data_IF_048285417354
#
_entry.id   IF_048285417354
#
_cell.length_a   1.000
_cell.length_b   1.000
_cell.length_c   1.000
_cell.angle_alpha   90.00
_cell.angle_beta   90.00
_cell.angle_gamma   90.00
#
_symmetry.space_group_name_H-M   'P 1'
#
loop_
_entity.id
_entity.type
_entity.pdbx_description
1 polymer ?
#
# COMPACT_ATOMS: atom_id res chain seq x y z
N UNK A 1 41.25 27.89 8.87
CA UNK A 1 42.18 27.55 9.22
C UNK A 1 42.86 27.60 7.97
N UNK A 2 42.76 28.66 7.44
CA UNK A 2 43.31 28.50 5.77
C UNK A 2 43.74 29.49 5.07
N UNK A 3 43.41 31.05 5.78
CA UNK A 3 43.42 32.33 5.51
C UNK A 3 45.17 32.94 5.88
N UNK A 4 46.04 31.82 6.95
CA UNK A 4 47.50 32.36 7.20
C UNK A 4 48.39 32.06 6.46
N UNK A 5 48.35 30.93 5.27
CA UNK A 5 49.47 31.03 4.77
C UNK A 5 49.95 31.31 3.23
N UNK A 6 48.73 32.77 3.07
CA UNK A 6 48.94 33.12 1.46
C UNK A 6 50.19 34.31 2.15
N UNK A 7 50.16 34.99 3.13
CA UNK A 7 51.08 36.38 3.53
C UNK A 7 52.49 35.68 3.90
N UNK A 8 52.49 35.25 4.61
CA UNK A 8 54.04 34.43 4.40
C UNK A 8 54.83 34.46 3.51
N UNK A 9 53.93 34.05 2.09
CA UNK A 9 54.87 33.68 0.57
C UNK A 9 55.20 35.33 0.30
N UNK A 10 54.80 36.25 0.84
CA UNK A 10 55.14 37.90 0.36
C UNK A 10 56.23 38.44 0.69
N UNK A 11 56.51 37.92 2.17
CA UNK A 11 57.58 38.78 2.83
C UNK A 11 58.89 37.81 2.60
N UNK A 12 59.27 36.98 1.62
CA UNK A 12 60.41 35.96 1.13
C UNK A 12 61.24 36.67 0.06
N UNK A 13 60.87 38.08 -0.40
CA UNK A 13 61.62 38.67 -1.54
C UNK A 13 62.11 40.20 -1.33
N UNK A 14 62.78 40.26 0.24
CA UNK A 14 63.12 41.47 0.18
C UNK A 14 64.58 41.60 0.70
N UNK A 15 65.10 40.25 0.90
CA UNK A 15 66.71 40.15 1.32
C UNK A 15 67.57 40.11 0.40
N UNK A 16 67.34 40.01 -1.21
CA UNK A 16 68.77 40.36 -1.99
C UNK A 16 69.05 41.52 -2.52
N UNK A 17 69.58 42.66 -1.51
CA UNK A 17 70.43 43.32 -1.83
C UNK A 17 71.66 43.85 -0.68
N UNK A 18 72.51 42.78 -0.72
CA UNK A 18 73.19 43.28 0.47
C UNK A 18 74.75 42.51 -0.29
N UNK A 19 75.02 42.74 -1.14
CA UNK A 19 76.68 41.86 -1.85
C UNK A 19 76.77 42.64 -2.91
N UNK A 20 76.90 44.20 -3.27
CA UNK A 20 78.00 44.17 -4.21
C UNK A 20 79.54 45.33 -3.22
N UNK A 21 80.25 44.79 -2.38
CA UNK A 21 81.46 45.33 -2.07
C UNK A 21 82.37 44.38 -2.22
N UNK A 22 83.00 43.98 -3.14
CA UNK A 22 84.45 43.27 -3.77
C UNK A 22 84.98 43.95 -5.06
N UNK A 23 85.71 45.32 -4.96
CA UNK A 23 87.18 45.26 -5.83
C UNK A 23 88.18 44.72 -4.97
N UNK A 24 88.76 43.95 -5.40
CA UNK A 24 89.85 43.52 -5.71
C UNK A 24 90.67 43.38 -6.75
N UNK A 25 91.31 44.44 -7.43
CA UNK A 25 92.59 44.72 -8.13
C UNK A 25 93.62 45.48 -8.28
N UNK A 26 94.49 45.06 -7.65
CA UNK A 26 95.85 45.17 -7.78
C UNK A 26 96.44 46.00 -8.82
N UNK A 27 97.17 47.39 -8.95
CA UNK A 27 98.61 47.32 -10.03
C UNK A 27 99.77 48.14 -9.42
N UNK A 28 100.31 47.66 -9.20
CA UNK A 28 102.02 47.57 -9.00
C UNK A 28 102.51 48.69 -9.94
N UNK A 29 102.86 49.32 -9.40
CA UNK A 29 104.00 50.87 -10.11
C UNK A 29 105.06 49.95 -11.03
N UNK A 30 105.60 50.39 -12.56
CA UNK A 30 106.64 50.36 -13.19
C UNK A 30 107.51 52.12 -13.48
N UNK A 31 108.56 52.34 -13.20
CA UNK A 31 108.75 53.67 -13.21
C UNK A 31 109.37 54.21 -15.38
N UNK A 32 108.60 55.33 -15.19
CA UNK A 32 109.34 56.04 -16.76
C UNK A 32 108.54 57.12 -17.01
N UNK A 33 108.74 58.06 -16.84
CA UNK A 33 108.38 59.64 -17.31
C UNK A 33 107.18 60.83 -16.93
N UNK A 34 107.83 61.69 -16.52
CA UNK A 34 106.87 62.58 -16.20
C UNK A 34 105.87 62.99 -17.06
N UNK A 35 104.25 62.39 -16.75
CA UNK A 35 102.86 62.85 -17.06
C UNK A 35 102.21 64.05 -15.62
N UNK A 36 101.55 64.45 -15.88
CA UNK A 36 101.28 64.87 -14.39
C UNK A 36 99.57 64.24 -14.04
N UNK A 37 99.17 64.82 -12.57
CA UNK A 37 98.57 63.87 -11.94
C UNK A 37 97.10 63.64 -12.21
N UNK A 38 96.27 64.16 -12.90
CA UNK A 38 95.29 64.98 -13.35
C UNK A 38 94.69 63.69 -14.52
N UNK A 39 95.67 63.15 -15.10
CA UNK A 39 94.77 62.19 -16.49
C UNK A 39 94.92 61.01 -15.91
N UNK A 40 94.88 60.43 -14.71
CA UNK A 40 94.82 59.14 -13.94
C UNK A 40 92.93 59.14 -13.41
N UNK A 41 92.69 60.43 -13.01
CA UNK A 41 91.58 60.03 -12.30
C UNK A 41 90.41 60.46 -12.88
N UNK A 42 90.11 61.02 -13.80
CA UNK A 42 89.74 61.10 -15.08
C UNK A 42 89.32 59.58 -15.82
N UNK A 43 90.24 59.09 -16.03
CA UNK A 43 89.69 57.17 -16.81
C UNK A 43 89.33 57.07 -15.84
N UNK A 44 89.28 56.67 -14.41
CA UNK A 44 88.90 55.85 -13.62
C UNK A 44 87.38 56.16 -13.21
N UNK A 45 87.20 57.51 -13.29
CA UNK A 45 85.93 58.41 -12.95
C UNK A 45 84.96 57.40 -14.17
N UNK A 46 85.67 58.02 -15.57
CA UNK A 46 85.20 57.41 -16.62
C UNK A 46 84.75 56.25 -16.34
N UNK A 47 85.16 54.87 -16.37
CA UNK A 47 85.22 53.67 -16.24
C UNK A 47 84.15 53.35 -15.13
N UNK A 48 84.28 54.37 -13.83
CA UNK A 48 83.12 54.08 -12.81
C UNK A 48 81.47 54.48 -13.74
N UNK A 49 81.67 55.35 -14.22
CA UNK A 49 80.45 56.04 -14.48
C UNK A 49 79.57 55.42 -15.72
N UNK A 50 80.21 54.66 -16.51
CA UNK A 50 80.41 53.68 -17.31
C UNK A 50 79.54 52.49 -17.09
N UNK A 51 80.31 51.95 -15.96
CA UNK A 51 79.80 50.78 -15.05
C UNK A 51 78.55 51.26 -14.39
N UNK A 52 78.07 52.24 -13.92
CA UNK A 52 77.27 52.91 -13.35
C UNK A 52 75.80 53.15 -14.27
N UNK A 53 76.11 53.62 -15.55
CA UNK A 53 75.52 54.03 -16.50
C UNK A 53 74.69 52.68 -17.27
N UNK A 54 75.35 51.53 -17.10
CA UNK A 54 74.91 50.14 -17.61
C UNK A 54 74.36 49.76 -16.76
N UNK A 55 74.89 49.71 -15.15
CA UNK A 55 73.80 48.81 -14.44
C UNK A 55 72.75 49.84 -14.27
N UNK A 56 72.36 51.09 -14.04
CA UNK A 56 71.45 51.81 -14.73
C UNK A 56 70.26 51.59 -15.56
N UNK A 57 70.82 51.12 -16.58
CA UNK A 57 70.64 50.81 -17.86
C UNK A 57 69.50 49.41 -17.53
N UNK A 58 70.52 48.57 -17.16
CA UNK A 58 69.83 47.04 -16.92
C UNK A 58 68.60 47.42 -16.01
N UNK A 59 68.79 47.87 -14.66
CA UNK A 59 67.92 47.93 -13.79
C UNK A 59 66.53 48.70 -14.47
N UNK A 60 66.86 49.72 -14.97
CA UNK A 60 65.75 50.02 -15.90
C UNK A 60 64.87 49.01 -16.69
N UNK A 61 65.54 48.16 -17.61
CA UNK A 61 64.89 47.50 -18.99
C UNK A 61 64.08 46.33 -17.64
N UNK A 62 64.96 45.38 -16.54
CA UNK A 62 64.53 44.70 -15.28
C UNK A 62 63.11 45.39 -15.16
N UNK A 63 62.62 46.51 -14.61
CA UNK A 63 61.75 47.41 -14.14
C UNK A 63 61.11 47.10 -15.16
N UNK A 64 61.11 47.51 -16.38
CA UNK A 64 59.90 47.68 -17.11
C UNK A 64 59.54 46.49 -17.57
N UNK A 65 60.69 45.16 -17.66
CA UNK A 65 60.00 43.61 -17.54
C UNK A 65 59.44 43.43 -16.32
N UNK A 66 59.31 43.88 -15.50
CA UNK A 66 58.54 43.83 -14.29
C UNK A 66 57.14 44.22 -13.84
N UNK A 67 57.29 45.68 -14.83
CA UNK A 67 56.29 46.33 -15.07
C UNK A 67 54.84 45.32 -15.71
N UNK A 68 55.42 44.81 -16.58
CA UNK A 68 54.50 44.32 -17.82
C UNK A 68 54.20 43.25 -17.06
N UNK A 69 54.96 41.84 -16.41
CA UNK A 69 54.87 41.39 -15.63
C UNK A 69 53.68 41.50 -14.88
N UNK A 70 53.32 42.42 -14.03
CA UNK A 70 52.38 43.30 -13.07
C UNK A 70 51.29 43.66 -13.77
N UNK A 71 51.27 44.02 -15.13
CA UNK A 71 50.32 44.15 -15.83
C UNK A 71 49.73 43.05 -16.09
N UNK A 72 50.51 41.81 -16.73
CA UNK A 72 49.40 40.77 -17.14
C UNK A 72 48.62 40.15 -15.87
N UNK A 73 49.42 39.71 -14.58
CA UNK A 73 49.14 39.36 -13.80
C UNK A 73 47.89 39.97 -13.21
N UNK A 74 47.81 41.50 -12.61
CA UNK A 74 46.68 42.57 -12.69
C UNK A 74 45.42 41.84 -13.36
N UNK A 75 45.85 42.10 -14.70
CA UNK A 75 44.63 41.59 -16.06
C UNK A 75 44.12 40.25 -15.94
N UNK A 76 44.97 38.73 -15.32
CA UNK A 76 44.37 37.54 -15.15
C UNK A 76 43.57 37.51 -13.84
N UNK A 77 44.33 38.54 -12.60
CA UNK A 77 42.93 39.05 -11.48
C UNK A 77 41.88 39.23 -11.81
N UNK A 78 42.10 40.35 -12.35
CA UNK A 78 40.63 41.00 -12.47
C UNK A 78 39.89 39.96 -13.70
N UNK A 79 40.07 39.40 -14.55
CA UNK A 79 39.44 38.33 -14.81
C UNK A 79 38.87 37.08 -14.10
N UNK A 80 40.19 36.95 -13.03
CA UNK A 80 39.40 35.42 -12.67
C UNK A 80 37.92 35.91 -11.39
N UNK A 81 38.43 37.40 -11.16
CA UNK A 81 37.42 37.97 -9.61
C UNK A 81 35.92 38.37 -10.45
N UNK A 82 36.05 38.61 -11.64
CA UNK A 82 34.67 38.76 -12.50
C UNK A 82 34.55 37.24 -12.34
N UNK A 83 34.79 35.95 -13.32
CA UNK A 83 34.28 34.88 -13.45
C UNK A 83 34.02 34.53 -12.04
N UNK A 84 34.89 34.85 -10.56
CA UNK A 84 34.12 34.65 -9.54
C UNK A 84 32.95 34.85 -9.16
N UNK A 85 32.70 36.51 -9.70
CA UNK A 85 31.70 36.90 -9.10
C UNK A 85 30.09 36.82 -9.75
N UNK A 86 30.67 36.18 -10.70
CA UNK A 86 29.32 35.80 -11.59
C UNK A 86 29.07 34.63 -11.15
N UNK A 87 29.90 33.88 -11.35
CA UNK A 87 29.49 32.24 -10.51
C UNK A 87 28.95 32.05 -9.67
N UNK A 88 29.83 33.12 -8.30
CA UNK A 88 28.95 33.25 -7.00
C UNK A 88 27.12 34.12 -6.92
N UNK A 89 27.25 35.12 -8.15
CA UNK A 89 25.97 35.16 -8.06
C UNK A 89 24.87 34.55 -8.85
N UNK A 90 25.14 33.42 -9.84
CA UNK A 90 24.58 32.31 -10.18
C UNK A 90 23.78 31.32 -9.28
N UNK A 91 24.97 31.11 -8.14
CA UNK A 91 25.12 29.61 -7.39
C UNK A 91 23.95 30.59 -6.49
N UNK A 92 24.29 31.55 -5.75
CA UNK A 92 22.93 32.57 -4.88
C UNK A 92 21.48 32.39 -5.55
N UNK A 93 21.77 32.54 -7.18
CA UNK A 93 20.24 32.90 -7.67
C UNK A 93 19.55 31.56 -7.29
N UNK A 94 20.10 30.20 -7.69
CA UNK A 94 19.93 29.06 -7.93
C UNK A 94 20.02 28.56 -6.66
N UNK A 95 20.55 28.52 -5.81
CA UNK A 95 20.02 28.12 -4.41
C UNK A 95 18.90 29.36 -3.15
N UNK A 96 18.15 29.94 -4.02
CA UNK A 96 17.58 30.92 -3.86
C UNK A 96 15.93 30.46 -4.65
N UNK A 97 16.19 30.26 -5.86
CA UNK A 97 15.43 29.79 -6.25
C UNK A 97 14.88 28.17 -6.08
N UNK A 98 15.57 27.16 -5.28
CA UNK A 98 15.56 26.12 -5.06
C UNK A 98 14.58 26.21 -3.72
N UNK A 99 15.02 26.78 -3.24
CA UNK A 99 14.55 27.36 -1.30
C UNK A 99 12.80 27.84 -1.78
N UNK A 100 12.88 28.81 -2.07
CA UNK A 100 11.42 28.74 -3.08
C UNK A 100 10.82 27.78 -3.39
N UNK A 101 11.12 27.21 -4.84
CA UNK A 101 10.22 26.25 -4.71
C UNK A 101 10.19 24.95 -3.72
N UNK A 102 10.99 24.94 -3.04
CA UNK A 102 11.01 23.34 -1.71
C UNK A 102 10.01 24.44 -0.90
N UNK A 103 9.36 25.60 -0.29
CA UNK A 103 9.01 26.11 0.32
C UNK A 103 7.45 26.49 -0.18
N UNK A 104 7.09 26.07 -1.67
CA UNK A 104 6.03 26.87 -2.16
C UNK A 104 5.37 25.21 -2.52
N UNK A 105 6.81 24.00 -2.70
CA UNK A 105 5.96 22.50 -2.60
C UNK A 105 5.57 22.70 -1.26
N UNK A 106 6.23 22.34 -0.13
CA UNK A 106 5.86 22.17 1.47
C UNK A 106 4.71 23.14 1.81
N UNK A 107 3.99 24.57 1.31
CA UNK A 107 2.94 25.29 1.69
C UNK A 107 1.63 24.24 0.83
N UNK A 108 2.25 24.01 -0.69
CA UNK A 108 1.12 23.25 -1.07
C UNK A 108 0.75 21.65 -0.32
N UNK A 109 1.80 20.72 0.43
CA UNK A 109 1.46 19.79 0.82
C UNK A 109 1.01 20.07 2.20
N UNK A 110 1.18 21.15 2.92
CA UNK A 110 0.43 21.76 4.42
C UNK A 110 -1.13 21.57 3.98
N UNK A 111 -0.99 22.72 2.90
CA UNK A 111 -2.75 22.66 2.58
C UNK A 111 -3.51 21.36 2.20
N UNK A 112 -2.74 20.81 1.69
CA UNK A 112 -3.63 19.09 0.96
C UNK A 112 -3.84 18.74 2.25
N UNK A 113 -2.89 18.82 3.07
CA UNK A 113 -2.97 17.63 4.46
C UNK A 113 -4.15 18.14 5.44
N UNK A 114 -3.82 19.94 5.01
CA UNK A 114 -5.26 20.34 6.00
C UNK A 114 -6.78 20.04 5.21
N UNK A 115 -6.67 20.09 4.09
CA UNK A 115 -8.23 19.45 3.60
C UNK A 115 -8.44 18.11 3.86
N UNK A 116 -7.52 17.21 3.62
CA UNK A 116 -7.65 15.85 3.99
C UNK A 116 -8.39 15.23 5.33
N UNK A 117 -7.69 16.17 6.34
CA UNK A 117 -7.79 16.07 7.67
C UNK A 117 -9.20 16.63 7.88
N UNK A 118 -9.91 17.66 7.43
CA UNK A 118 -10.91 18.63 7.45
C UNK A 118 -11.91 16.74 6.86
N UNK A 119 -11.32 16.22 5.60
CA UNK A 119 -11.95 15.37 5.43
C UNK A 119 -12.30 13.81 5.98
N UNK A 120 -11.61 13.69 6.76
CA UNK A 120 -11.54 12.51 7.47
C UNK A 120 -12.32 12.87 8.84
N UNK A 121 -12.46 14.06 9.74
CA UNK A 121 -13.34 14.37 10.54
C UNK A 121 -14.68 14.49 10.40
N UNK A 122 -15.17 14.87 9.13
CA UNK A 122 -16.29 14.52 8.60
C UNK A 122 -17.34 12.92 8.33
N UNK A 123 -15.89 12.65 7.29
CA UNK A 123 -16.45 11.20 7.59
C UNK A 123 -16.39 10.36 9.14
N UNK A 124 -15.72 10.48 9.52
CA UNK A 124 -15.61 10.02 11.44
C UNK A 124 -17.02 10.35 11.72
N UNK A 125 -17.65 11.45 11.43
CA UNK A 125 -18.73 12.04 12.35
C UNK A 125 -20.11 11.29 11.30
N UNK A 126 -20.16 10.93 10.28
CA UNK A 126 -20.77 10.58 9.25
C UNK A 126 -20.58 9.22 9.66
N UNK A 127 -19.92 8.26 9.87
CA UNK A 127 -19.70 6.52 10.15
C UNK A 127 -19.69 7.01 11.70
N UNK A 128 -19.73 7.94 12.92
CA UNK A 128 -20.87 7.60 14.25
C UNK A 128 -21.93 7.91 14.21
N UNK A 129 -22.92 8.25 12.94
CA UNK A 129 -24.48 9.07 12.64
C UNK A 129 -24.54 7.55 12.25
N UNK A 130 -24.07 6.88 11.28
CA UNK A 130 -24.41 5.61 10.77
C UNK A 130 -24.28 4.32 11.44
N UNK A 131 -23.26 4.15 12.15
CA UNK A 131 -23.62 3.22 13.96
C UNK A 131 -24.39 3.69 14.67
N UNK A 132 -24.65 4.71 14.60
CA UNK A 132 -25.96 4.61 15.35
C UNK A 132 -27.47 4.33 15.26
N UNK A 133 -27.62 4.84 13.96
CA UNK A 133 -29.17 4.54 13.40
C UNK A 133 -28.98 3.15 13.19
N UNK A 134 -27.46 2.44 12.62
CA UNK A 134 -27.17 1.02 12.83
C UNK A 134 -27.64 0.15 13.99
N UNK A 135 -27.51 1.13 15.04
CA UNK A 135 -27.88 0.65 16.18
C UNK A 135 -29.48 0.51 16.59
N UNK A 136 -29.90 1.39 16.35
CA UNK A 136 -31.09 1.66 16.73
C UNK A 136 -32.12 0.66 16.12
N UNK A 137 -31.69 0.16 14.52
CA UNK A 137 -32.52 -0.59 13.85
C UNK A 137 -32.47 -1.83 14.05
N UNK A 138 -31.24 -2.24 14.78
CA UNK A 138 -31.21 -3.61 15.19
C UNK A 138 -31.92 -3.68 16.72
N UNK A 139 -32.14 -2.48 17.37
CA UNK A 139 -33.03 -2.72 18.47
C UNK A 139 -34.62 -2.63 18.37
N UNK A 140 -35.21 -1.87 16.97
CA UNK A 140 -36.30 -2.06 16.42
C UNK A 140 -36.62 -3.48 15.74
N UNK A 141 -35.22 -4.16 15.30
CA UNK A 141 -35.62 -5.47 14.56
C UNK A 141 -35.99 -6.55 15.71
N UNK A 142 -35.60 -6.45 17.01
CA UNK A 142 -34.87 -7.44 18.27
C UNK A 142 -36.49 -6.81 19.00
N UNK A 143 -37.08 -5.78 18.97
CA UNK A 143 -38.08 -5.16 19.54
C UNK A 143 -39.44 -5.88 18.99
N UNK A 144 -39.48 -5.69 17.20
CA UNK A 144 -40.22 -6.39 16.05
C UNK A 144 -40.06 -8.22 16.49
N UNK A 145 -39.20 -8.52 16.75
CA UNK A 145 -38.74 -9.76 16.88
C UNK A 145 -39.51 -10.54 18.06
N UNK A 146 -39.22 -9.51 19.18
CA UNK A 146 -40.50 -9.35 20.72
C UNK A 146 -41.67 -9.66 20.05
N UNK A 147 -42.43 -8.60 19.51
CA UNK A 147 -43.46 -8.62 19.63
C UNK A 147 -44.31 -9.57 18.57
N UNK A 148 -43.40 -9.78 17.59
CA UNK A 148 -43.63 -10.97 16.62
C UNK A 148 -43.97 -12.10 17.29
N UNK A 149 -43.08 -12.95 18.89
CA UNK A 149 -42.51 -14.00 19.33
C UNK A 149 -43.76 -13.36 20.47
N UNK A 150 -44.43 -12.28 20.97
CA UNK A 150 -45.46 -12.00 21.81
C UNK A 150 -46.77 -12.81 21.32
N UNK A 151 -46.55 -13.59 20.47
CA UNK A 151 -48.03 -14.73 19.77
C UNK A 151 -47.73 -15.76 20.35
N UNK A 152 -45.95 -16.32 20.73
CA UNK A 152 -45.02 -17.34 20.73
C UNK A 152 -44.31 -17.60 22.24
N UNK A 153 -44.75 -16.59 22.66
CA UNK A 153 -44.22 -17.05 24.07
C UNK A 153 -45.08 -18.13 25.15
N UNK A 154 -46.15 -19.12 24.48
CA UNK A 154 -46.19 -20.26 25.06
C UNK A 154 -45.83 -20.78 23.76
N UNK A 155 -44.77 -21.27 23.28
CA UNK A 155 -44.35 -22.60 22.39
C UNK A 155 -44.94 -23.59 23.65
N UNK A 156 -46.27 -24.06 23.82
CA UNK A 156 -46.69 -25.02 23.59
C UNK A 156 -46.57 -26.40 23.17
N UNK A 157 -44.84 -27.33 23.66
CA UNK A 157 -44.60 -28.19 23.03
C UNK A 157 -45.98 -29.13 22.58
N UNK A 158 -45.90 -29.20 21.30
CA UNK A 158 -47.38 -30.28 20.50
C UNK A 158 -46.51 -31.65 21.30
N UNK A 159 -47.31 -32.38 22.31
CA UNK A 159 -46.89 -33.49 23.72
C UNK A 159 -46.86 -34.82 22.40
N UNK A 160 -48.38 -34.65 21.58
CA UNK A 160 -48.43 -35.94 20.27
C UNK A 160 -47.02 -35.57 20.09
N UNK A 161 -46.62 -34.67 18.86
CA UNK A 161 -45.51 -34.65 18.02
C UNK A 161 -43.84 -34.80 18.98
N UNK A 162 -43.94 -34.51 20.06
CA UNK A 162 -42.77 -34.80 20.71
C UNK A 162 -42.54 -35.93 21.46
N UNK A 163 -43.86 -37.30 21.93
CA UNK A 163 -43.43 -38.35 22.06
C UNK A 163 -43.55 -38.97 21.04
N UNK A 164 -43.72 -39.10 19.44
CA UNK A 164 -43.23 -39.77 18.32
C UNK A 164 -42.02 -39.51 18.29
N UNK A 165 -41.36 -38.04 18.55
CA UNK A 165 -39.83 -38.09 18.44
C UNK A 165 -39.31 -38.46 19.37
N UNK A 166 -39.30 -39.16 20.83
CA UNK A 166 -39.01 -39.51 21.62
C UNK A 166 -39.36 -40.86 21.65
N UNK A 167 -40.27 -41.75 21.11
CA UNK A 167 -40.11 -42.83 20.74
C UNK A 167 -39.34 -43.31 19.10
N UNK A 168 -38.92 -42.17 18.62
CA UNK A 168 -37.81 -42.87 16.68
C UNK A 168 -36.21 -42.46 18.07
N UNK A 169 -36.04 -41.47 19.04
CA UNK A 169 -35.14 -41.45 19.54
C UNK A 169 -34.40 -42.35 20.07
N UNK A 170 -35.36 -43.46 20.54
CA UNK A 170 -34.99 -44.31 21.40
C UNK A 170 -34.33 -45.67 20.07
N UNK A 171 -34.77 -45.79 19.43
CA UNK A 171 -34.39 -46.13 17.75
C UNK A 171 -33.96 -45.73 16.60
N UNK A 172 -33.21 -44.61 16.52
CA UNK A 172 -33.44 -43.89 15.28
C UNK A 172 -33.19 -44.43 13.80
N UNK A 173 -34.07 -44.04 13.01
CA UNK A 173 -33.96 -45.03 11.64
C UNK A 173 -34.39 -43.89 10.97
N UNK A 174 -33.67 -43.75 9.42
CA UNK A 174 -33.80 -42.62 8.29
C UNK A 174 -35.01 -43.17 7.77
N UNK A 175 -35.21 -44.53 7.52
CA UNK A 175 -36.50 -45.28 6.93
C UNK A 175 -37.97 -44.81 6.82
N UNK A 176 -38.59 -44.68 5.92
CA UNK A 176 -39.45 -43.48 5.25
C UNK A 176 -40.46 -44.26 6.74
N UNK A 177 -40.62 -45.30 6.86
CA UNK A 177 -41.85 -46.13 7.70
C UNK A 177 -41.39 -46.51 9.07
N UNK A 178 -40.52 -46.19 9.09
CA UNK A 178 -40.25 -47.39 10.43
C UNK A 178 -40.89 -46.27 11.73
N UNK A 179 -41.24 -45.20 11.70
CA UNK A 179 -41.83 -44.59 12.78
C UNK A 179 -42.73 -43.62 12.31
N UNK A 180 -43.91 -43.91 13.12
CA UNK A 180 -44.82 -42.27 12.91
C UNK A 180 -44.10 -40.68 12.64
N UNK A 181 -43.07 -40.67 13.56
CA UNK A 181 -42.57 -39.14 13.46
C UNK A 181 -41.64 -38.93 11.86
N UNK A 182 -41.20 -40.38 11.20
CA UNK A 182 -40.49 -40.16 10.51
C UNK A 182 -42.03 -40.18 9.09
N UNK A 183 -42.71 -41.16 9.64
CA UNK A 183 -43.88 -41.61 8.15
C UNK A 183 -44.48 -39.78 8.02
N UNK A 184 -44.60 -38.82 9.23
CA UNK A 184 -45.37 -37.68 8.92
C UNK A 184 -44.27 -36.91 8.66
N UNK A 185 -43.09 -36.70 8.88
CA UNK A 185 -42.63 -35.99 8.04
C UNK A 185 -41.93 -35.89 7.06
N UNK A 186 -41.86 -37.60 6.17
CA UNK A 186 -41.90 -37.67 4.83
C UNK A 186 -43.38 -36.87 4.06
N UNK A 187 -44.25 -37.15 4.25
CA UNK A 187 -46.03 -36.85 3.97
C UNK A 187 -46.18 -35.66 4.49
N UNK A 188 -45.69 -34.57 5.31
CA UNK A 188 -46.09 -33.29 5.56
C UNK A 188 -45.25 -32.51 5.23
N UNK A 189 -44.27 -32.50 5.00
CA UNK A 189 -43.14 -31.68 4.81
C UNK A 189 -41.61 -32.54 3.10
N UNK A 190 -41.16 -33.71 3.63
CA UNK A 190 -40.20 -33.95 2.79
C UNK A 190 -40.90 -33.91 1.14
N UNK A 191 -41.82 -35.12 1.14
CA UNK A 191 -42.39 -35.05 -0.15
C UNK A 191 -42.68 -33.74 -0.87
N UNK A 192 -43.87 -33.00 0.00
CA UNK A 192 -44.21 -31.76 -0.51
C UNK A 192 -43.64 -30.86 -0.72
N UNK A 193 -42.44 -30.79 -0.56
CA UNK A 193 -41.62 -29.71 -0.58
C UNK A 193 -40.22 -30.17 -1.71
N UNK A 194 -40.43 -31.73 -2.19
CA UNK A 194 -39.64 -31.76 -3.26
C UNK A 194 -40.60 -32.49 -4.46
N UNK A 195 -42.16 -31.82 -4.44
CA UNK A 195 -42.68 -32.19 -5.63
C UNK A 195 -42.43 -30.83 -6.41
N UNK A 196 -42.34 -31.76 -7.55
CA UNK A 196 -41.53 -30.58 -8.97
C UNK A 196 -42.38 -31.41 -10.21
N UNK A 197 -42.27 -30.43 -10.93
CA UNK A 197 -42.84 -31.25 -12.03
C UNK A 197 -42.50 -31.69 -13.14
N UNK A 198 -40.73 -32.29 -13.12
CA UNK A 198 -40.13 -33.03 -13.08
C UNK A 198 -39.93 -34.19 -11.57
N UNK A 199 -41.30 -35.02 -12.10
CA UNK A 199 -41.62 -36.06 -11.37
C UNK A 199 -40.02 -37.32 -11.41
N UNK A 200 -39.88 -37.47 -12.64
CA UNK A 200 -38.56 -38.16 -12.02
C UNK A 200 -37.32 -37.49 -11.61
N UNK A 201 -36.79 -36.72 -12.00
CA UNK A 201 -35.86 -35.86 -11.26
C UNK A 201 -35.81 -35.38 -9.67
N UNK A 202 -36.95 -35.58 -9.52
CA UNK A 202 -37.32 -35.06 -7.84
C UNK A 202 -37.36 -36.76 -7.31
N UNK A 203 -37.69 -37.91 -7.59
CA UNK A 203 -37.48 -38.90 -6.96
C UNK A 203 -36.30 -39.54 -6.84
N UNK A 204 -35.47 -38.85 -8.23
CA UNK A 204 -33.83 -39.12 -7.89
C UNK A 204 -33.20 -38.34 -6.95
N UNK A 205 -33.37 -37.46 -6.89
CA UNK A 205 -32.88 -36.30 -5.52
C UNK A 205 -33.03 -36.44 -4.81
N UNK A 206 -34.75 -37.02 -4.23
CA UNK A 206 -34.41 -37.56 -2.46
C UNK A 206 -34.00 -38.75 -2.57
N UNK A 207 -34.33 -40.01 -3.53
CA UNK A 207 -32.75 -41.14 -3.08
C UNK A 207 -31.61 -41.25 -3.06
N UNK A 208 -30.98 -39.98 -3.95
CA UNK A 208 -30.03 -39.45 -3.42
C UNK A 208 -29.70 -38.19 -2.27
N UNK A 209 -30.50 -37.47 -1.93
CA UNK A 209 -30.43 -36.79 -0.41
C UNK A 209 -30.67 -37.94 0.96
N UNK A 210 -31.53 -39.10 0.71
CA UNK A 210 -31.28 -40.52 1.60
C UNK A 210 -29.98 -41.54 1.76
N UNK A 211 -29.36 -41.30 0.63
CA UNK A 211 -28.25 -41.88 0.44
C UNK A 211 -26.96 -40.89 1.12
N UNK A 212 -27.44 -39.68 1.05
CA UNK A 212 -26.24 -38.78 1.18
C UNK A 212 -24.95 -38.86 0.61
N UNK A 213 -25.67 -39.14 -0.85
CA UNK A 213 -24.67 -38.84 -2.34
C UNK A 213 -24.91 -37.85 -3.05
N UNK A 214 -26.09 -36.59 -2.54
CA UNK A 214 -26.06 -35.59 -3.37
C UNK A 214 -25.18 -34.07 -3.22
N UNK A 215 -24.31 -33.61 -4.43
CA UNK A 215 -24.05 -32.46 -4.51
C UNK A 215 -24.80 -31.47 -5.45
N UNK A 216 -24.66 -29.86 -4.91
CA UNK A 216 -25.19 -28.59 -4.92
C UNK A 216 -23.93 -27.58 -5.16
N UNK A 217 -23.70 -26.95 -6.62
CA UNK A 217 -22.65 -25.96 -6.50
C UNK A 217 -23.09 -25.08 -7.32
N UNK A 218 -22.41 -24.01 -7.04
CA UNK A 218 -22.18 -22.90 -8.21
C UNK A 218 -21.98 -22.71 -9.38
N UNK A 219 -22.76 -22.11 -10.41
CA UNK A 219 -22.17 -22.39 -11.81
C UNK A 219 -21.30 -21.24 -11.62
N UNK A 220 -20.32 -21.43 -12.42
CA UNK A 220 -19.08 -20.62 -12.91
C UNK A 220 -19.32 -19.64 -13.38
N UNK A 221 -20.18 -19.42 -14.40
CA UNK A 221 -20.69 -18.51 -15.51
C UNK A 221 -21.60 -17.78 -15.09
N UNK A 222 -21.46 -16.80 -14.30
CA UNK A 222 -22.81 -15.44 -13.54
C UNK A 222 -23.77 -14.97 -15.21
N UNK A 223 -24.83 -15.29 -15.05
CA UNK A 223 -25.85 -15.14 -15.76
C UNK A 223 -26.31 -15.72 -16.39
N UNK A 224 -26.16 -17.04 -17.00
CA UNK A 224 -26.51 -17.60 -18.03
C UNK A 224 -28.05 -18.23 -17.76
N UNK A 225 -28.70 -17.51 -18.51
CA UNK A 225 -30.59 -17.82 -18.62
C UNK A 225 -30.51 -19.87 -19.37
N UNK A 226 -30.99 -20.46 -18.52
CA UNK A 226 -31.16 -21.55 -18.75
C UNK A 226 -32.74 -22.23 -17.92
N UNK A 227 -33.11 -23.16 -18.69
CA UNK A 227 -34.39 -23.74 -17.84
C UNK A 227 -34.03 -24.64 -16.88
N UNK A 228 -34.51 -24.44 -15.92
CA UNK A 228 -34.43 -25.23 -14.57
C UNK A 228 -34.78 -26.79 -15.39
N UNK A 229 -33.89 -27.44 -14.23
CA UNK A 229 -34.52 -29.09 -14.72
C UNK A 229 -35.44 -29.48 -14.15
N UNK A 230 -35.88 -28.94 -12.73
CA UNK A 230 -36.91 -29.57 -11.84
C UNK A 230 -38.37 -28.68 -12.75
N UNK A 231 -37.99 -27.56 -12.34
CA UNK A 231 -38.83 -26.47 -12.60
C UNK A 231 -39.73 -26.45 -13.81
N UNK A 232 -39.10 -26.78 -15.22
CA UNK A 232 -39.20 -26.77 -16.69
C UNK A 232 -39.24 -25.24 -16.95
N UNK A 233 -39.45 -24.39 -15.92
CA UNK A 233 -39.04 -22.58 -16.29
C UNK A 233 -37.96 -21.99 -16.74
N UNK A 234 -38.21 -21.17 -17.51
CA UNK A 234 -36.25 -20.34 -18.03
C UNK A 234 -36.15 -19.61 -17.32
N UNK A 235 -35.15 -19.51 -16.79
CA UNK A 235 -34.27 -18.26 -15.66
C UNK A 235 -32.99 -18.25 -15.35
N UNK A 236 -32.74 -17.42 -14.34
CA UNK A 236 -31.37 -17.31 -14.30
C UNK A 236 -30.47 -18.46 -12.96
N UNK A 237 -30.41 -19.82 -13.25
CA UNK A 237 -29.96 -20.91 -12.95
C UNK A 237 -28.38 -20.46 -12.38
N UNK A 238 -28.39 -20.35 -11.11
CA UNK A 238 -27.25 -19.80 -10.76
C UNK A 238 -26.62 -21.25 -9.46
N UNK A 239 -26.83 -22.38 -9.87
CA UNK A 239 -26.72 -23.72 -9.07
C UNK A 239 -27.30 -24.72 -10.03
N UNK A 240 -25.82 -25.90 -9.84
CA UNK A 240 -26.53 -26.96 -10.47
C UNK A 240 -26.32 -28.20 -9.67
N UNK A 241 -27.17 -29.54 -9.65
CA UNK A 241 -27.05 -30.48 -9.05
C UNK A 241 -26.47 -31.70 -9.40
N UNK A 242 -25.72 -32.54 -8.79
CA UNK A 242 -25.33 -33.69 -9.66
C UNK A 242 -25.74 -35.05 -8.20
N UNK A 243 -26.03 -35.96 -8.92
CA UNK A 243 -26.41 -37.23 -7.85
C UNK A 243 -25.49 -38.30 -8.39
N UNK A 244 -24.74 -38.74 -6.81
CA UNK A 244 -24.13 -39.89 -6.87
C UNK A 244 -22.77 -39.63 -7.82
N UNK A 245 -22.05 -40.19 -8.60
CA UNK A 245 -20.77 -39.98 -9.42
C UNK A 245 -21.29 -39.88 -10.69
N UNK A 246 -22.35 -39.45 -10.87
CA UNK A 246 -23.24 -39.10 -12.40
C UNK A 246 -22.55 -38.19 -12.73
N UNK A 247 -21.79 -38.07 -14.53
CA UNK A 247 -20.99 -36.75 -14.83
C UNK A 247 -21.97 -35.87 -14.95
N UNK A 248 -23.08 -36.12 -15.28
CA UNK A 248 -24.68 -35.07 -15.16
C UNK A 248 -24.61 -33.84 -14.42
N UNK A 249 -24.49 -33.18 -14.65
CA UNK A 249 -24.86 -31.65 -13.82
C UNK A 249 -26.56 -31.11 -14.53
N UNK A 250 -27.65 -30.75 -13.68
CA UNK A 250 -28.70 -30.70 -13.44
C UNK A 250 -28.71 -29.07 -13.31
N UNK A 251 -29.07 -27.76 -14.29
CA UNK A 251 -29.31 -26.56 -13.79
C UNK A 251 -30.56 -26.65 -12.72
N UNK A 252 -30.33 -25.97 -11.82
CA UNK A 252 -31.53 -25.54 -10.77
C UNK A 252 -31.82 -23.65 -10.52
N UNK A 253 -33.03 -23.56 -10.68
CA UNK A 253 -33.64 -22.14 -10.18
C UNK A 253 -33.10 -21.95 -8.47
N UNK A 254 -33.37 -20.59 -7.79
CA UNK A 254 -33.30 -20.58 -6.57
C UNK A 254 -33.63 -21.23 -5.66
N UNK A 255 -35.30 -21.29 -6.09
CA UNK A 255 -36.67 -21.88 -5.48
C UNK A 255 -36.24 -23.27 -5.41
N UNK A 256 -36.05 -23.84 -6.68
CA UNK A 256 -35.86 -25.72 -6.69
C UNK A 256 -34.15 -25.44 -5.15
N UNK A 257 -33.00 -24.90 -5.50
CA UNK A 257 -32.15 -24.86 -4.43
C UNK A 257 -32.60 -24.74 -3.31
N UNK A 258 -33.81 -24.15 -2.79
CA UNK A 258 -33.66 -23.76 -2.02
C UNK A 258 -34.56 -24.97 -0.72
N UNK A 259 -35.31 -25.23 -2.00
CA UNK A 259 -36.41 -26.53 -1.70
C UNK A 259 -35.62 -27.51 -1.27
N UNK A 260 -34.51 -28.31 -1.90
CA UNK A 260 -33.82 -29.33 -1.96
C UNK A 260 -32.41 -28.60 -0.47
N UNK A 261 -32.19 -27.98 -0.52
CA UNK A 261 -31.49 -27.48 0.70
C UNK A 261 -32.03 -27.15 2.08
N UNK A 262 -33.38 -27.43 2.38
CA UNK A 262 -33.94 -26.83 3.19
C UNK A 262 -34.25 -28.67 3.59
N UNK A 263 -34.21 -29.84 2.56
CA UNK A 263 -34.55 -31.08 2.88
C UNK A 263 -32.70 -31.78 3.70
N UNK A 264 -31.80 -31.56 2.70
CA UNK A 264 -30.73 -31.51 2.94
C UNK A 264 -30.40 -31.02 4.57
N UNK A 265 -30.91 -30.46 4.83
CA UNK A 265 -30.61 -29.77 6.27
C UNK A 265 -31.11 -30.66 7.25
N UNK A 266 -32.44 -30.98 7.06
CA UNK A 266 -33.48 -31.80 7.60
C UNK A 266 -32.53 -32.94 7.97
N UNK A 267 -32.44 -33.63 6.49
CA UNK A 267 -31.41 -35.35 6.80
C UNK A 267 -30.42 -35.26 7.54
N UNK A 268 -29.62 -34.09 7.44
CA UNK A 268 -28.04 -34.19 7.93
C UNK A 268 -28.47 -33.87 9.18
N UNK A 269 -29.26 -33.32 9.79
CA UNK A 269 -29.47 -33.15 11.52
C UNK A 269 -30.04 -34.28 11.69
N UNK A 270 -30.99 -34.76 11.41
CA UNK A 270 -31.63 -36.42 11.73
C UNK A 270 -30.16 -37.33 11.76
N UNK A 271 -29.89 -37.47 10.53
CA UNK A 271 -28.47 -38.40 10.76
C UNK A 271 -27.57 -37.97 11.96
N UNK A 272 -27.15 -36.65 12.30
CA UNK A 272 -26.27 -36.62 13.56
C UNK A 272 -27.18 -36.87 15.05
N UNK A 273 -28.31 -36.57 14.73
CA UNK A 273 -29.17 -37.34 16.47
C UNK A 273 -28.91 -39.07 16.33
N UNK A 274 -29.02 -39.62 14.84
CA UNK A 274 -29.17 -41.06 14.69
C UNK A 274 -27.50 -41.37 15.21
N UNK A 275 -26.22 -40.32 14.81
CA UNK A 275 -25.32 -41.12 15.16
C UNK A 275 -24.71 -40.75 16.88
N UNK A 276 -25.29 -40.32 17.85
CA UNK A 276 -25.15 -39.67 18.73
C UNK A 276 -24.45 -38.32 18.92
N UNK A 277 -23.94 -37.80 17.63
CA UNK A 277 -23.35 -36.67 17.81
C UNK A 277 -23.68 -35.57 18.17
N UNK A 278 -25.62 -35.22 18.68
CA UNK A 278 -26.47 -34.08 19.23
C UNK A 278 -26.29 -34.54 20.81
N UNK A 279 -25.45 -33.40 21.74
CA UNK A 279 -25.49 -33.89 22.97
C UNK A 279 -26.24 -33.15 23.47
N UNK A 280 -27.37 -32.05 23.03
CA UNK A 280 -28.31 -31.64 23.89
C UNK A 280 -29.32 -32.21 24.79
N UNK A 281 -30.29 -31.84 25.27
CA UNK A 281 -31.38 -32.50 25.89
C UNK A 281 -32.19 -32.58 24.71
N UNK A 282 -33.26 -33.32 25.03
CA UNK A 282 -34.25 -33.99 23.92
C UNK A 282 -35.22 -33.04 23.40
N UNK A 283 -35.67 -31.87 24.25
CA UNK A 283 -36.49 -30.64 23.91
C UNK A 283 -35.70 -29.93 23.05
N UNK A 284 -34.53 -29.72 23.30
CA UNK A 284 -33.23 -28.65 22.32
C UNK A 284 -33.41 -29.33 20.78
N UNK A 285 -33.63 -30.79 21.22
CA UNK A 285 -33.22 -31.36 19.77
C UNK A 285 -34.92 -31.32 18.95
N UNK A 286 -35.71 -31.81 19.64
CA UNK A 286 -36.73 -31.85 19.33
C UNK A 286 -37.38 -30.46 18.18
N UNK A 287 -36.96 -29.19 19.18
CA UNK A 287 -37.27 -27.52 18.77
C UNK A 287 -36.33 -27.43 17.37
N UNK A 288 -34.89 -28.05 17.59
CA UNK A 288 -34.42 -27.67 16.00
C UNK A 288 -34.98 -28.59 14.74
N UNK A 289 -35.74 -29.43 15.07
CA UNK A 289 -36.21 -30.33 14.15
C UNK A 289 -37.66 -29.59 13.86
N UNK A 290 -38.52 -28.95 14.36
CA UNK A 290 -39.48 -28.32 14.05
C UNK A 290 -38.87 -27.09 13.53
N UNK A 291 -37.70 -26.04 13.85
CA UNK A 291 -37.22 -25.19 12.98
C UNK A 291 -37.23 -25.51 11.40
N UNK A 292 -36.24 -26.62 11.52
CA UNK A 292 -36.07 -27.42 10.00
C UNK A 292 -37.74 -27.96 9.48
N UNK A 293 -38.34 -28.41 10.33
CA UNK A 293 -39.79 -28.15 9.47
C UNK A 293 -40.48 -27.85 8.79
N UNK A 294 -40.41 -26.52 9.93
CA UNK A 294 -40.74 -24.94 9.33
C UNK A 294 -40.27 -24.71 8.56
N UNK A 295 -38.25 -24.44 8.09
CA UNK A 295 -37.64 -24.34 6.79
C UNK A 295 -38.41 -24.85 5.68
N UNK A 296 -38.61 -26.25 5.59
CA UNK A 296 -39.22 -26.73 4.36
C UNK A 296 -40.42 -26.10 3.98
N UNK A 297 -41.34 -26.38 4.97
CA UNK A 297 -42.77 -25.66 4.61
C UNK A 297 -42.53 -23.84 4.31
N UNK A 298 -41.57 -23.23 4.36
CA UNK A 298 -41.20 -22.09 4.02
C UNK A 298 -40.73 -22.15 2.30
N UNK A 299 -39.91 -22.68 2.53
CA UNK A 299 -38.90 -23.09 0.94
C UNK A 299 -40.02 -23.74 -0.12
N UNK A 300 -41.00 -24.34 0.51
CA UNK A 300 -42.42 -24.70 -0.60
C UNK A 300 -42.92 -23.72 -1.10
N UNK A 301 -43.44 -22.72 0.02
CA UNK A 301 -44.02 -21.05 -0.44
C UNK A 301 -43.24 -20.55 -1.46
N UNK A 302 -42.00 -20.63 -1.69
CA UNK A 302 -40.74 -19.89 -2.56
C UNK A 302 -40.40 -18.71 -0.74
N UNK A 303 -40.46 -18.80 0.24
CA UNK A 303 -40.03 -17.84 0.91
C UNK A 303 -38.61 -18.39 1.66
#
# INVERSE_FOLDING_TARGET
MEQSSLIDTMLDHRNDLSDVNSVDSTFSIDSGVMATPEIFEHDLRSITTEKLFNELQRVKDDLQSKDSEIRRANEMCENTNREIEDLTASLFETAHSMVEEAKHAQANAEQKLKISNQTIDALSLENSQLKKTVNELKQILNTCRSSFNMSTTHSSIDNILFREFTCWEEKPSMERDSSLFMYRIYNEDISTCLTFPNANLSSRILAAIERNDIVMETCNSKGNMKTCSLMGEFCQCDYHVRLGEDSQWWPLSRLARNRIAAVCDFFTFIRHVQLGLVKSDAQTRFNKIIELRKQMAFARLGL
#
